data_IF_747704613262
#
_entry.id   IF_747704613262
#
_cell.length_a   1.000
_cell.length_b   1.000
_cell.length_c   1.000
_cell.angle_alpha   90.00
_cell.angle_beta   90.00
_cell.angle_gamma   90.00
#
_symmetry.space_group_name_H-M   'P 1'
#
loop_
_entity.id
_entity.type
_entity.pdbx_description
1 polymer ?
#
# COMPACT_ATOMS: atom_id res chain seq x y z
N UNK A 1 3.34 13.91 8.10
CA UNK A 1 3.56 13.48 6.59
C UNK A 1 3.17 12.40 6.57
N UNK A 2 4.43 11.40 6.95
CA UNK A 2 4.41 9.75 7.00
C UNK A 2 2.92 9.11 7.07
N UNK A 3 2.17 9.28 7.70
CA UNK A 3 0.93 8.77 7.70
C UNK A 3 -0.11 9.17 6.04
N UNK A 4 -0.52 10.12 6.08
CA UNK A 4 -0.83 10.68 4.85
C UNK A 4 -0.17 9.64 3.69
N UNK A 5 0.75 9.83 3.55
CA UNK A 5 1.92 9.30 2.60
C UNK A 5 1.83 8.02 2.63
N UNK A 6 1.33 7.03 3.60
CA UNK A 6 1.21 5.99 3.86
C UNK A 6 -0.24 5.55 3.33
N UNK A 7 -1.08 6.44 3.49
CA UNK A 7 -2.84 6.09 3.20
C UNK A 7 -2.73 5.94 1.92
N UNK A 8 -2.10 6.90 1.27
CA UNK A 8 -1.82 7.08 -0.95
C UNK A 8 -1.40 6.10 -1.19
N UNK A 9 -0.33 5.44 -0.89
CA UNK A 9 0.18 4.35 -1.06
C UNK A 9 -0.86 3.17 -1.00
N UNK A 10 -1.31 2.71 0.28
CA UNK A 10 -2.30 1.47 0.54
C UNK A 10 -3.10 1.84 -0.68
N UNK A 11 -3.71 2.89 -0.78
CA UNK A 11 -5.28 3.33 -1.94
C UNK A 11 -4.41 2.61 -3.31
N UNK A 12 -3.12 3.56 -3.86
CA UNK A 12 -2.81 3.28 -4.96
C UNK A 12 -2.29 1.95 -5.49
N UNK A 13 -1.73 1.06 -4.28
CA UNK A 13 -1.50 -0.14 -4.35
C UNK A 13 -2.90 -0.95 -4.31
N UNK A 14 -4.25 -0.64 -4.33
CA UNK A 14 -5.23 -1.32 -3.86
C UNK A 14 -5.54 -0.96 -5.48
N UNK A 15 -5.51 0.02 -6.42
CA UNK A 15 -6.24 0.43 -7.32
C UNK A 15 -5.00 -0.23 -8.39
N UNK A 16 -3.83 -0.54 -8.32
CA UNK A 16 -3.08 -1.04 -9.00
C UNK A 16 -3.08 -2.49 -8.86
N UNK A 17 -4.06 -3.08 -8.09
CA UNK A 17 -4.41 -4.57 -7.27
C UNK A 17 -5.72 -4.93 -8.29
N UNK A 18 -6.73 -3.74 -8.30
CA UNK A 18 -7.97 -4.33 -9.34
C UNK A 18 -7.57 -4.23 -10.92
N UNK A 19 -6.78 -3.16 -11.40
CA UNK A 19 -6.41 -2.94 -12.52
C UNK A 19 -5.11 -4.39 -13.00
N UNK A 20 -4.71 -5.04 -12.25
CA UNK A 20 -4.09 -6.74 -11.83
C UNK A 20 -5.14 -7.49 -12.52
N UNK A 21 -6.36 -7.82 -11.90
CA UNK A 21 -7.10 -8.59 -11.82
C UNK A 21 -7.68 -8.09 -12.86
N UNK A 22 -8.59 -7.37 -13.22
CA UNK A 22 -8.88 -6.69 -14.50
C UNK A 22 -8.40 -7.00 -15.62
N UNK A 23 -6.95 -6.53 -15.82
CA UNK A 23 -6.72 -7.08 -16.95
C UNK A 23 -6.07 -8.69 -17.28
N UNK A 24 -5.69 -9.31 -16.03
CA UNK A 24 -5.49 -10.84 -16.08
C UNK A 24 -7.16 -11.47 -16.36
N UNK A 25 -8.50 -10.69 -16.60
CA UNK A 25 -9.35 -11.77 -17.42
C UNK A 25 -9.12 -11.61 -19.07
N UNK A 26 -7.73 -11.11 -19.55
CA UNK A 26 -7.35 -10.35 -21.19
C UNK A 26 -6.36 -11.81 -21.07
N UNK A 27 -5.84 -12.46 -21.99
CA UNK A 27 -5.21 -13.49 -22.70
C UNK A 27 -3.37 -12.73 -22.50
N UNK A 28 -3.49 -11.15 -22.53
CA UNK A 28 -2.83 -11.09 -22.56
C UNK A 28 -2.29 -10.34 -21.03
N UNK A 29 -3.34 -9.82 -19.83
CA UNK A 29 -3.15 -9.86 -18.50
C UNK A 29 -2.95 -11.11 -17.72
N UNK A 30 -3.01 -12.28 -18.35
CA UNK A 30 -2.87 -13.39 -17.47
C UNK A 30 -1.24 -13.40 -17.61
N UNK A 31 -0.68 -12.93 -18.62
CA UNK A 31 1.15 -12.72 -18.03
C UNK A 31 1.62 -12.12 -17.03
N UNK A 32 0.60 -10.64 -17.01
CA UNK A 32 0.92 -9.63 -16.40
C UNK A 32 0.54 -8.89 -15.77
N UNK A 33 -0.75 -10.21 -14.78
CA UNK A 33 -1.26 -10.03 -13.65
C UNK A 33 -0.38 -10.43 -12.60
N UNK A 34 0.01 -11.59 -12.29
CA UNK A 34 1.09 -11.48 -11.14
C UNK A 34 2.12 -10.75 -10.98
N UNK A 35 2.90 -10.22 -11.82
CA UNK A 35 3.69 -8.86 -11.54
C UNK A 35 2.86 -7.75 -11.14
N UNK A 36 2.10 -7.12 -11.41
CA UNK A 36 0.89 -6.27 -11.27
C UNK A 36 0.07 -6.62 -10.10
N UNK A 37 -0.37 -7.73 -9.34
CA UNK A 37 -0.62 -7.59 -8.21
C UNK A 37 0.49 -7.76 -7.26
N UNK A 38 1.22 -8.72 -7.17
CA UNK A 38 2.77 -8.69 -6.51
C UNK A 38 2.93 -6.75 -6.48
N UNK A 39 3.38 -6.27 -7.20
CA UNK A 39 3.49 -4.78 -6.79
C UNK A 39 2.45 -3.97 -5.99
N UNK A 40 1.19 -4.66 -6.37
CA UNK A 40 -0.02 -3.87 -5.51
C UNK A 40 0.22 -3.57 -3.94
N UNK A 41 0.35 -5.57 -3.92
CA UNK A 41 0.60 -5.80 -2.16
C UNK A 41 1.60 -5.34 -1.55
N UNK A 42 2.38 -5.31 -2.60
CA UNK A 42 4.24 -4.37 -2.35
C UNK A 42 3.65 -2.73 -1.54
N UNK A 43 3.32 -1.92 -2.90
CA UNK A 43 2.95 -0.99 -2.42
C UNK A 43 2.18 -1.01 -1.22
N UNK A 44 1.17 -1.73 -1.21
CA UNK A 44 0.12 -1.66 0.25
C UNK A 44 0.65 -2.25 1.36
N UNK A 45 2.05 -3.09 1.27
CA UNK A 45 2.83 -2.92 2.78
C UNK A 45 3.67 -1.84 3.38
N UNK A 46 4.01 -1.35 2.44
CA UNK A 46 4.53 -0.19 2.36
C UNK A 46 3.76 0.97 3.07
N UNK A 47 2.79 1.06 2.65
CA UNK A 47 2.06 2.21 3.03
C UNK A 47 1.62 1.84 4.18
N UNK A 48 1.03 0.33 5.04
CA UNK A 48 0.89 -0.06 5.79
C UNK A 48 1.91 0.31 7.16
N UNK A 49 3.11 -0.35 6.76
CA UNK A 49 4.50 0.36 7.34
C UNK A 49 4.41 1.36 7.80
N UNK A 50 4.26 2.42 7.18
CA UNK A 50 4.49 3.73 7.44
C UNK A 50 3.57 4.41 8.03
N UNK A 51 2.28 3.93 8.03
CA UNK A 51 0.87 4.08 8.83
C UNK A 51 1.45 3.73 10.31
N UNK A 52 2.55 2.71 10.22
CA UNK A 52 2.56 2.07 11.68
C UNK A 52 3.41 2.93 12.45
N UNK A 53 4.52 2.99 11.62
CA UNK A 53 5.80 3.76 11.92
C UNK A 53 5.29 5.31 12.62
N UNK A 54 4.43 5.79 11.76
CA UNK A 54 3.84 7.14 11.82
C UNK A 54 3.10 7.29 13.28
N UNK A 55 2.40 6.22 12.92
CA UNK A 55 1.31 6.13 14.56
C UNK A 55 1.86 5.81 15.84
N UNK A 56 2.79 4.78 15.99
CA UNK A 56 3.77 4.55 16.87
C UNK A 56 4.70 6.02 17.26
N UNK A 57 5.21 6.43 16.08
CA UNK A 57 5.89 8.19 16.60
C UNK A 57 5.51 8.49 17.38
N UNK A 58 3.91 9.15 16.63
CA UNK A 58 3.29 9.68 17.18
C UNK A 58 2.79 9.28 18.89
N UNK A 59 2.07 8.48 19.11
CA UNK A 59 2.25 7.72 20.70
C UNK A 59 3.32 7.79 21.12
N UNK A 60 4.11 7.88 21.10
CA UNK A 60 5.49 7.66 21.67
C UNK A 60 5.69 9.61 22.07
N UNK A 61 5.29 10.28 21.17
CA UNK A 61 5.74 11.85 21.38
C UNK A 61 4.93 12.05 22.51
N UNK A 62 3.63 11.54 22.36
CA UNK A 62 2.72 11.50 23.47
C UNK A 62 2.89 11.49 24.70
N UNK A 63 3.31 10.30 25.03
CA UNK A 63 3.69 9.81 25.64
C UNK A 63 5.16 10.35 26.39
N UNK A 64 6.03 10.44 25.85
CA UNK A 64 7.02 11.53 26.30
C UNK A 64 7.10 12.84 26.97
N UNK A 65 5.67 13.30 26.48
CA UNK A 65 5.25 14.65 26.78
C UNK A 65 4.32 14.54 28.41
N UNK A 66 4.01 13.32 28.57
CA UNK A 66 3.22 13.37 29.89
C UNK A 66 4.38 13.24 31.14
#
# INVERSE_FOLDING_TARGET
MRIITGFINVFLGFMIMMFGIVLGFTIIGLLFAFPVTTAGIAKMTQGMAQIGFGTYETARKVRERQ
#
